data_IF_934390318263
#
_entry.id   IF_934390318263
#
_cell.length_a   1.000
_cell.length_b   1.000
_cell.length_c   1.000
_cell.angle_alpha   90.00
_cell.angle_beta   90.00
_cell.angle_gamma   90.00
#
_symmetry.space_group_name_H-M   'P 1'
#
loop_
_entity.id
_entity.type
_entity.pdbx_description
1 polymer ?
#
# COMPACT_ATOMS: atom_id res chain seq x y z
N UNK A 1 -17.41 -9.66 43.34
CA UNK A 1 -17.58 -8.92 42.29
C UNK A 1 -16.72 -8.42 41.63
N UNK A 2 -15.24 -8.25 42.36
CA UNK A 2 -13.85 -7.86 41.48
C UNK A 2 -13.46 -8.93 40.38
N UNK A 3 -13.68 -9.75 40.34
CA UNK A 3 -12.81 -11.22 39.84
C UNK A 3 -14.05 -10.93 38.25
N UNK A 4 -15.45 -10.37 37.69
CA UNK A 4 -16.17 -10.48 36.93
C UNK A 4 -15.92 -9.02 35.86
N UNK A 5 -15.13 -8.47 36.90
CA UNK A 5 -15.03 -6.80 35.82
C UNK A 5 -13.42 -7.20 35.57
N UNK A 6 -12.92 -8.13 36.00
CA UNK A 6 -11.03 -8.23 34.98
C UNK A 6 -11.58 -9.05 34.23
N UNK A 7 -12.70 -9.99 33.68
CA UNK A 7 -12.69 -10.91 33.12
C UNK A 7 -13.60 -10.12 31.67
N UNK A 8 -14.13 -9.10 31.91
CA UNK A 8 -14.92 -8.39 30.81
C UNK A 8 -14.39 -7.57 29.94
N UNK A 9 -12.90 -6.61 31.02
CA UNK A 9 -12.30 -5.96 30.57
C UNK A 9 -11.16 -6.69 29.78
N UNK A 10 -10.97 -7.90 29.77
CA UNK A 10 -9.81 -8.62 29.23
C UNK A 10 -10.49 -9.16 27.49
N UNK A 11 -11.57 -9.56 27.98
CA UNK A 11 -12.40 -9.48 26.92
C UNK A 11 -12.56 -8.98 26.04
N UNK A 12 -13.30 -7.61 26.09
CA UNK A 12 -12.78 -5.76 25.54
C UNK A 12 -11.31 -5.69 24.99
N UNK A 13 -10.35 -6.21 25.42
CA UNK A 13 -9.23 -5.90 24.66
C UNK A 13 -8.89 -6.49 23.58
N UNK A 14 -9.37 -7.98 23.54
CA UNK A 14 -9.09 -9.48 22.50
C UNK A 14 -9.63 -8.86 21.32
N UNK A 15 -10.71 -7.74 21.11
CA UNK A 15 -11.45 -7.47 20.15
C UNK A 15 -11.17 -6.43 18.66
N UNK A 16 -9.60 -5.64 19.53
CA UNK A 16 -8.69 -4.90 19.06
C UNK A 16 -7.64 -5.15 18.83
N UNK A 17 -7.25 -6.43 18.12
CA UNK A 17 -7.04 -6.93 17.03
C UNK A 17 -6.95 -5.70 15.67
N UNK A 18 -5.50 -5.47 15.28
CA UNK A 18 -5.47 -4.55 14.30
C UNK A 18 -5.65 -5.20 12.80
N UNK A 19 -6.96 -5.21 12.26
CA UNK A 19 -7.05 -5.74 10.53
C UNK A 19 -5.57 -5.36 10.29
N UNK A 20 -4.61 -6.25 9.70
CA UNK A 20 -3.77 -6.27 9.01
C UNK A 20 -3.91 -6.08 7.44
N UNK A 21 -3.83 -5.00 7.10
CA UNK A 21 -4.20 -5.06 5.61
C UNK A 21 -2.71 -5.25 4.83
N UNK A 22 -2.78 -6.26 3.53
CA UNK A 22 -1.73 -6.31 2.39
C UNK A 22 -1.45 -4.67 1.90
N UNK A 23 -0.43 -4.70 1.49
CA UNK A 23 0.25 -3.41 0.66
C UNK A 23 0.76 -4.15 -0.29
N UNK A 24 -0.26 -2.88 -1.26
CA UNK A 24 -0.24 -2.76 -2.80
C UNK A 24 0.51 -1.52 -3.23
N UNK A 25 2.13 -1.66 -3.49
CA UNK A 25 2.88 -0.63 -3.96
C UNK A 25 3.46 -0.91 -5.28
N UNK A 26 4.41 0.41 -5.57
CA UNK A 26 4.65 0.66 -6.94
C UNK A 26 6.30 0.96 -6.26
N UNK A 27 7.22 -0.06 -7.02
CA UNK A 27 8.67 0.31 -7.26
C UNK A 27 9.06 0.70 -8.47
N UNK A 28 10.26 1.68 -8.15
CA UNK A 28 10.88 2.61 -7.57
C UNK A 28 9.77 3.60 -6.57
N UNK A 29 9.56 3.89 -5.58
CA UNK A 29 8.68 4.42 -5.22
C UNK A 29 8.87 5.97 -5.86
N UNK A 30 10.12 6.43 -5.94
CA UNK A 30 9.96 7.37 -6.76
C UNK A 30 11.57 7.41 -7.34
N UNK A 31 11.45 7.76 -8.74
CA UNK A 31 12.71 7.82 -9.75
C UNK A 31 12.41 9.16 -10.51
N UNK A 32 13.93 9.36 -11.31
CA UNK A 32 14.19 10.94 -11.27
C UNK A 32 14.68 9.79 -13.17
N UNK A 33 14.07 10.66 -14.20
CA UNK A 33 14.86 10.39 -15.99
C UNK A 33 14.68 11.54 -16.65
N UNK A 34 15.55 11.08 -17.84
CA UNK A 34 15.39 12.46 -18.69
C UNK A 34 14.20 12.12 -19.62
N UNK A 35 13.62 13.38 -20.54
CA UNK A 35 13.18 13.12 -21.46
C UNK A 35 13.85 12.16 -22.70
N UNK A 36 12.75 11.22 -23.15
CA UNK A 36 12.94 10.26 -24.01
C UNK A 36 13.35 9.34 -23.48
N UNK A 37 13.80 8.62 -21.98
CA UNK A 37 13.99 7.82 -21.65
C UNK A 37 13.11 6.74 -21.36
N UNK A 38 13.47 5.00 -21.30
CA UNK A 38 12.56 4.13 -20.96
C UNK A 38 12.77 4.01 -19.25
N UNK A 39 11.43 4.18 -18.63
CA UNK A 39 10.61 3.98 -17.10
C UNK A 39 10.63 2.78 -16.80
N UNK A 40 10.72 2.65 -15.95
CA UNK A 40 9.93 1.37 -15.48
C UNK A 40 9.78 0.84 -14.13
N UNK A 41 8.55 0.41 -13.95
CA UNK A 41 7.79 0.10 -12.30
C UNK A 41 7.62 -0.81 -12.22
N UNK A 42 7.78 -1.69 -11.29
CA UNK A 42 7.27 -3.23 -10.82
C UNK A 42 5.89 -2.97 -9.91
N UNK A 43 4.62 -3.51 -10.30
CA UNK A 43 3.61 -3.37 -8.78
C UNK A 43 3.87 -4.63 -7.99
N UNK A 44 3.68 -4.56 -6.62
CA UNK A 44 3.78 -5.84 -5.70
C UNK A 44 3.00 -5.94 -4.71
N UNK A 45 2.76 -6.75 -4.16
CA UNK A 45 1.87 -7.49 -3.01
C UNK A 45 2.79 -7.51 -2.20
N UNK A 46 2.68 -7.18 -1.21
CA UNK A 46 3.21 -7.54 0.66
C UNK A 46 2.46 -7.55 1.65
N UNK A 47 2.71 -8.58 2.46
CA UNK A 47 2.28 -7.97 3.94
C UNK A 47 1.17 -8.88 4.06
N UNK A 48 0.96 -10.45 3.40
CA UNK A 48 -0.06 -10.89 2.97
C UNK A 48 -0.31 -11.75 4.46
N UNK A 49 0.50 -11.64 5.35
CA UNK A 49 -0.04 -12.18 6.21
C UNK A 49 -0.56 -14.13 6.75
N UNK A 50 0.38 -14.76 5.54
CA UNK A 50 -0.32 -16.35 5.30
C UNK A 50 -1.01 -16.35 4.18
N UNK A 51 -1.58 -15.21 3.74
CA UNK A 51 -2.35 -15.59 2.55
C UNK A 51 -1.86 -15.21 1.25
N UNK A 52 -2.37 -15.64 -0.10
CA UNK A 52 -1.23 -15.80 -1.12
C UNK A 52 -2.33 -14.49 -2.00
N UNK A 53 -2.01 -14.36 -3.48
CA UNK A 53 -2.38 -13.55 -4.36
C UNK A 53 -3.09 -14.38 -5.65
N UNK A 54 -4.16 -14.91 -5.45
CA UNK A 54 -4.72 -16.09 -6.93
C UNK A 54 -5.19 -14.95 -7.91
N UNK A 55 -5.57 -13.81 -7.78
CA UNK A 55 -5.78 -12.94 -9.18
C UNK A 55 -6.09 -11.30 -8.77
N UNK A 56 -6.37 -10.69 -9.53
CA UNK A 56 -6.21 -8.95 -9.57
C UNK A 56 -6.90 -8.40 -10.53
N UNK A 57 -7.49 -7.33 -10.52
CA UNK A 57 -7.86 -6.08 -11.50
C UNK A 57 -7.70 -4.73 -11.16
N UNK A 58 -6.61 -4.55 -11.48
CA UNK A 58 -5.93 -2.83 -11.16
C UNK A 58 -5.82 -2.00 -12.73
N UNK A 59 -6.27 -1.01 -12.01
CA UNK A 59 -6.19 0.23 -12.87
C UNK A 59 -4.74 1.38 -12.46
N UNK A 60 -3.42 1.30 -13.31
CA UNK A 60 -2.69 2.28 -12.47
C UNK A 60 -2.80 3.47 -13.51
N UNK A 61 -2.94 4.96 -12.78
CA UNK A 61 -3.37 6.04 -13.13
C UNK A 61 -1.66 6.82 -13.42
N UNK A 62 -1.86 7.71 -14.18
CA UNK A 62 -0.60 8.68 -14.69
C UNK A 62 -1.02 9.83 -15.41
N UNK A 63 -0.07 10.55 -15.03
CA UNK A 63 0.03 11.66 -16.39
C UNK A 63 0.18 11.55 -17.85
N UNK A 64 -0.13 11.39 -18.59
CA UNK A 64 -0.04 10.89 -20.08
C UNK A 64 0.14 11.91 -20.91
N UNK A 65 0.38 13.17 -20.21
CA UNK A 65 1.46 14.41 -21.25
C UNK A 65 2.65 14.31 -21.27
N UNK A 66 3.16 13.30 -19.73
CA UNK A 66 4.58 13.50 -19.41
C UNK A 66 5.05 11.85 -19.31
N UNK A 67 4.32 10.68 -19.13
CA UNK A 67 4.52 9.60 -19.78
C UNK A 67 3.89 9.53 -20.54
N UNK A 68 4.12 8.27 -21.24
CA UNK A 68 3.46 7.26 -21.79
C UNK A 68 3.41 5.68 -21.92
N UNK A 69 2.80 4.97 -21.17
CA UNK A 69 2.80 3.73 -21.02
C UNK A 69 3.46 3.16 -22.64
N UNK A 70 4.01 2.01 -22.93
CA UNK A 70 4.59 1.42 -23.99
C UNK A 70 4.40 -0.42 -23.73
N UNK A 71 4.61 -1.24 -22.40
CA UNK A 71 4.22 -2.41 -22.78
C UNK A 71 4.25 -2.91 -20.69
N UNK A 72 3.05 -4.12 -20.61
CA UNK A 72 3.41 -4.40 -19.62
C UNK A 72 3.69 -6.23 -19.83
N UNK A 73 4.79 -6.60 -18.25
CA UNK A 73 5.16 -7.54 -17.94
C UNK A 73 4.49 -8.72 -17.14
N UNK A 74 3.99 -9.46 -17.34
CA UNK A 74 3.19 -10.35 -16.26
C UNK A 74 4.48 -10.85 -15.43
N UNK A 75 4.17 -11.25 -14.18
CA UNK A 75 5.37 -11.90 -13.19
C UNK A 75 4.59 -13.74 -13.41
N UNK A 76 4.48 -13.97 -14.24
CA UNK A 76 3.80 -14.95 -14.81
C UNK A 76 4.58 -16.56 -13.70
N UNK A 77 5.40 -16.53 -13.16
CA UNK A 77 6.26 -17.75 -12.39
C UNK A 77 5.55 -17.81 -11.19
N UNK A 78 4.85 -16.38 -10.58
CA UNK A 78 4.17 -16.59 -9.55
C UNK A 78 2.68 -16.90 -9.45
N UNK A 79 2.22 -17.37 -10.73
CA UNK A 79 0.54 -17.57 -10.45
C UNK A 79 0.73 -18.69 -11.49
N UNK A 80 1.50 -19.52 -12.45
CA UNK A 80 1.03 -20.57 -13.17
C UNK A 80 2.60 -21.20 -13.25
N UNK A 81 2.01 -22.48 -13.59
CA UNK A 81 3.55 -23.57 -13.90
C UNK A 81 3.49 -23.86 -15.44
N UNK A 82 1.99 -24.00 -15.99
CA UNK A 82 1.84 -23.79 -17.51
C UNK A 82 1.09 -22.15 -18.08
N UNK A 83 1.75 -20.82 -18.52
CA UNK A 83 0.51 -20.30 -18.70
C UNK A 83 -0.40 -20.28 -20.02
N UNK A 84 -0.61 -20.98 -20.36
CA UNK A 84 -1.59 -21.04 -21.53
C UNK A 84 -2.62 -21.94 -21.02
N UNK A 85 -2.41 -22.37 -19.87
CA UNK A 85 -3.65 -23.38 -19.06
C UNK A 85 -3.83 -23.00 -17.72
N UNK A 86 -3.19 -22.37 -17.10
CA UNK A 86 -3.28 -22.11 -15.49
C UNK A 86 -3.37 -20.65 -14.98
N UNK A 87 -3.48 -19.96 -16.52
CA UNK A 87 -4.22 -18.83 -15.96
C UNK A 87 -4.33 -17.61 -16.98
N UNK A 88 -5.61 -16.69 -16.74
CA UNK A 88 -5.86 -15.66 -17.74
C UNK A 88 -5.62 -14.66 -17.30
N UNK A 89 -4.96 -13.79 -18.06
CA UNK A 89 -4.67 -12.39 -17.64
C UNK A 89 -4.59 -12.02 -19.17
N UNK A 90 -4.76 -10.47 -19.04
CA UNK A 90 -4.40 -9.55 -20.43
C UNK A 90 -4.36 -7.79 -19.75
N UNK A 91 -4.13 -6.97 -20.43
CA UNK A 91 -4.01 -5.92 -20.20
C UNK A 91 -4.57 -4.56 -21.17
N UNK A 92 -4.41 -3.67 -20.70
CA UNK A 92 -4.92 -2.58 -21.59
C UNK A 92 -4.34 -0.95 -21.56
N UNK A 93 -3.80 -0.28 -22.87
CA UNK A 93 -2.89 0.87 -22.56
C UNK A 93 -3.61 1.27 -23.01
N UNK A 94 -4.20 2.69 -21.82
CA UNK A 94 -4.74 4.17 -22.22
C UNK A 94 -4.15 5.13 -22.10
N UNK A 95 -4.81 6.28 -22.73
CA UNK A 95 -4.33 7.21 -22.20
C UNK A 95 -4.10 7.44 -20.75
N UNK A 96 -2.99 7.56 -19.86
CA UNK A 96 -3.02 7.99 -18.71
C UNK A 96 -3.31 7.05 -17.54
N UNK A 97 -3.89 5.84 -18.03
CA UNK A 97 -4.45 4.51 -17.29
C UNK A 97 -4.20 3.16 -18.15
N UNK A 98 -3.54 2.79 -16.85
CA UNK A 98 -2.86 1.27 -17.42
C UNK A 98 -3.68 0.03 -16.82
N UNK A 99 -4.99 -0.38 -17.41
CA UNK A 99 -5.44 -1.64 -17.14
C UNK A 99 -4.51 -2.95 -17.13
N UNK A 100 -4.74 -4.22 -15.93
CA UNK A 100 -4.73 -5.17 -15.76
C UNK A 100 -5.20 -5.61 -15.40
N UNK A 101 -5.44 -7.48 -15.47
CA UNK A 101 -5.82 -8.43 -14.97
C UNK A 101 -4.88 -9.65 -14.98
N UNK A 102 -5.05 -10.37 -13.94
CA UNK A 102 -4.55 -11.48 -14.16
C UNK A 102 -5.72 -13.03 -13.27
N UNK A 103 -6.09 -13.86 -13.38
CA UNK A 103 -6.67 -14.69 -12.63
C UNK A 103 -6.02 -16.06 -12.99
N UNK A 104 -5.42 -16.87 -11.36
CA UNK A 104 -5.00 -18.42 -11.21
C UNK A 104 -6.30 -18.92 -11.73
N UNK A 105 -5.56 -20.43 -12.23
CA UNK A 105 -6.79 -21.39 -12.01
C UNK A 105 -5.96 -22.76 -10.94
N UNK A 106 -4.90 -21.96 -10.35
CA UNK A 106 -4.16 -23.10 -9.87
C UNK A 106 -4.87 -23.11 -8.21
N UNK A 107 -4.74 -24.54 -7.54
CA UNK A 107 -5.28 -24.18 -6.47
C UNK A 107 -4.26 -23.33 -5.27
N UNK A 108 -5.18 -23.02 -4.26
CA UNK A 108 -4.30 -22.10 -2.92
C UNK A 108 -3.00 -22.64 -2.18
N UNK A 109 -2.88 -24.24 -2.42
CA UNK A 109 -1.74 -24.42 -2.16
C UNK A 109 -0.42 -24.25 -2.57
N UNK A 110 -0.86 -25.17 -4.21
CA UNK A 110 0.01 -24.43 -5.44
C UNK A 110 0.60 -23.07 -5.45
N UNK A 111 -0.23 -22.25 -5.35
CA UNK A 111 0.08 -20.76 -5.76
C UNK A 111 0.54 -20.56 -3.82
N UNK A 112 0.58 -20.81 -3.27
CA UNK A 112 1.34 -20.85 -1.82
C UNK A 112 2.85 -21.40 -2.03
N UNK A 113 2.82 -22.40 -2.74
CA UNK A 113 4.23 -23.08 -3.31
C UNK A 113 5.32 -22.25 -3.86
N UNK A 114 4.41 -21.57 -4.88
CA UNK A 114 5.12 -20.36 -6.01
C UNK A 114 5.75 -18.89 -5.26
N UNK A 115 4.58 -18.76 -4.93
CA UNK A 115 4.96 -17.12 -4.68
C UNK A 115 5.56 -17.02 -3.12
N UNK A 116 6.68 -16.07 -3.39
CA UNK A 116 7.53 -15.77 -1.86
C UNK A 116 7.05 -14.10 -1.99
N UNK A 117 7.33 -14.07 -0.69
CA UNK A 117 6.85 -11.84 -0.34
C UNK A 117 7.86 -11.23 -0.69
N UNK A 118 8.20 -9.90 -1.02
CA UNK A 118 6.63 -9.55 -1.81
C UNK A 118 6.61 -10.14 -3.18
N UNK A 119 5.06 -10.61 -3.34
CA UNK A 119 4.95 -10.74 -5.03
C UNK A 119 4.49 -9.62 -5.50
N UNK A 120 5.33 -9.79 -7.12
CA UNK A 120 5.67 -8.92 -7.83
C UNK A 120 4.18 -9.51 -8.71
N UNK A 121 3.41 -8.42 -8.90
CA UNK A 121 1.90 -9.01 -10.10
C UNK A 121 2.71 -8.66 -12.02
N UNK A 122 3.13 -7.47 -11.69
CA UNK A 122 3.53 -7.06 -13.17
C UNK A 122 4.92 -5.96 -13.01
N UNK A 123 5.23 -5.96 -14.59
CA UNK A 123 5.85 -4.43 -14.32
C UNK A 123 5.22 -3.65 -15.42
N UNK A 124 5.28 -2.61 -15.28
CA UNK A 124 4.96 -1.28 -16.73
C UNK A 124 6.51 -0.74 -16.88
N UNK A 125 5.95 -0.54 -18.71
CA UNK A 125 7.17 0.16 -19.11
C UNK A 125 6.86 1.72 -19.49
N UNK A 126 7.50 2.82 -19.12
CA UNK A 126 6.74 4.08 -19.71
C UNK A 126 7.85 4.55 -20.64
N UNK A 127 7.49 5.86 -21.55
CA UNK A 127 8.52 6.56 -22.52
C UNK A 127 8.20 8.10 -21.82
N UNK A 128 9.31 8.24 -20.87
CA UNK A 128 9.16 9.72 -20.37
C UNK A 128 8.98 10.96 -22.19
N UNK A 129 7.94 11.64 -22.34
CA UNK A 129 7.69 12.51 -23.24
C UNK A 129 8.16 13.92 -23.14
N UNK A 130 7.65 14.45 -21.61
CA UNK A 130 7.90 15.78 -21.52
C UNK A 130 8.62 15.96 -19.93
N UNK A 131 9.35 17.38 -20.01
CA UNK A 131 9.31 17.93 -18.53
C UNK A 131 8.28 17.68 -17.74
N UNK A 132 8.46 17.05 -16.46
CA UNK A 132 7.56 17.54 -15.39
C UNK A 132 7.46 16.06 -14.24
N UNK A 133 6.42 16.36 -13.57
CA UNK A 133 6.09 14.71 -12.88
C UNK A 133 4.86 14.52 -13.15
N UNK A 134 5.03 13.22 -12.72
CA UNK A 134 4.06 11.79 -12.82
C UNK A 134 3.90 11.23 -11.50
N UNK A 135 2.61 11.25 -11.62
CA UNK A 135 2.29 10.51 -9.95
C UNK A 135 1.80 9.63 -10.62
N UNK A 136 1.96 7.97 -10.03
CA UNK A 136 1.53 6.86 -10.09
C UNK A 136 0.55 6.33 -9.17
N UNK A 137 -0.61 6.36 -9.24
CA UNK A 137 -1.26 5.87 -8.38
C UNK A 137 -2.31 5.00 -8.78
N UNK A 138 -2.54 4.10 -7.82
CA UNK A 138 -3.57 3.18 -8.31
C UNK A 138 -5.02 3.71 -8.12
N UNK A 139 -6.20 2.47 -8.75
CA UNK A 139 -7.57 3.30 -8.89
C UNK A 139 -8.61 2.92 -7.68
N UNK A 140 -9.42 2.97 -7.56
CA UNK A 140 -10.52 3.08 -6.04
C UNK A 140 -10.93 1.92 -6.06
N UNK A 141 -10.89 1.16 -4.73
CA UNK A 141 -11.80 0.21 -4.01
C UNK A 141 -13.16 0.96 -3.51
N UNK A 142 -14.50 0.31 -4.04
CA UNK A 142 -14.50 -0.64 -4.81
C UNK A 142 -15.00 -0.68 -6.56
N UNK A 143 -14.54 0.06 -7.02
CA UNK A 143 -14.97 0.18 -8.51
C UNK A 143 -14.08 -0.43 -9.56
N UNK A 144 -13.72 -2.13 -8.49
CA UNK A 144 -13.13 -3.09 -9.35
C UNK A 144 -11.51 -2.39 -10.30
N UNK A 145 -11.66 -1.27 -9.87
CA UNK A 145 -10.12 -0.75 -10.30
C UNK A 145 -8.93 -0.60 -9.24
N UNK A 146 -9.35 -1.48 -8.23
CA UNK A 146 -8.21 -1.91 -7.31
C UNK A 146 -8.55 -3.39 -6.30
N UNK A 147 -8.22 -4.17 -7.03
CA UNK A 147 -8.87 -5.15 -6.43
C UNK A 147 -7.60 -6.33 -6.48
N UNK A 148 -7.03 -7.03 -5.63
CA UNK A 148 -6.31 -8.16 -5.38
C UNK A 148 -7.29 -9.15 -4.55
N UNK A 149 -7.47 -10.14 -5.00
CA UNK A 149 -7.85 -11.51 -4.24
C UNK A 149 -6.84 -12.51 -4.08
N UNK A 150 -7.16 -13.00 -2.67
CA UNK A 150 -6.37 -14.17 -1.71
C UNK A 150 -7.14 -15.47 -1.60
N UNK A 151 -6.74 -16.08 -0.96
CA UNK A 151 -7.31 -17.66 -0.66
C UNK A 151 -8.92 -17.68 -0.83
N UNK A 152 -9.32 -18.70 -1.42
CA UNK A 152 -10.72 -19.08 -1.91
C UNK A 152 -11.24 -17.97 -2.46
N UNK A 153 -10.93 -16.87 -3.57
CA UNK A 153 -11.20 -15.99 -4.51
C UNK A 153 -11.74 -14.62 -3.12
N UNK A 154 -11.58 -14.88 -2.05
CA UNK A 154 -11.55 -13.47 -1.68
C UNK A 154 -10.75 -12.38 -1.60
N UNK A 155 -11.42 -11.24 -1.88
CA UNK A 155 -11.14 -9.85 -1.89
C UNK A 155 -9.93 -9.94 -0.94
N UNK A 156 -8.65 -9.02 -1.27
CA UNK A 156 -7.87 -8.84 0.24
C UNK A 156 -8.26 -7.26 0.75
N UNK A 157 -8.05 -7.09 1.97
CA UNK A 157 -7.70 -5.92 2.33
C UNK A 157 -6.60 -5.05 2.35
N UNK A 158 -6.84 -3.93 1.20
CA UNK A 158 -5.28 -3.50 0.79
C UNK A 158 -4.99 -1.81 0.87
N UNK A 159 -3.72 -1.92 1.50
CA UNK A 159 -3.43 -0.56 1.57
C UNK A 159 -2.44 -0.19 0.53
N UNK A 160 -3.16 1.23 -0.50
CA UNK A 160 -2.08 1.22 -1.93
C UNK A 160 -1.46 2.20 -1.52
N UNK A 161 -0.07 2.30 -2.26
CA UNK A 161 1.21 3.43 -2.40
C UNK A 161 1.56 3.41 -3.79
N UNK A 162 1.20 4.51 -4.57
CA UNK A 162 1.51 5.18 -5.64
C UNK A 162 3.10 5.34 -5.30
N UNK A 163 3.82 5.63 -6.97
CA UNK A 163 5.10 6.14 -7.07
C UNK A 163 4.70 7.48 -7.79
N UNK A 164 6.21 7.93 -7.79
CA UNK A 164 6.60 9.25 -8.82
C UNK A 164 7.62 8.81 -9.60
N UNK A 165 7.25 9.78 -10.94
CA UNK A 165 8.30 10.19 -11.63
C UNK A 165 8.54 11.30 -11.83
N UNK A 166 10.37 12.14 -11.77
CA UNK A 166 10.05 12.78 -11.91
C UNK A 166 10.80 12.82 -13.47
N UNK A 167 10.42 13.74 -14.50
CA UNK A 167 11.32 13.63 -16.37
C UNK A 167 11.79 14.93 -16.45
N UNK A 168 13.26 15.36 -16.53
CA UNK A 168 13.36 16.19 -17.11
C UNK A 168 13.81 17.20 -15.70
N UNK A 169 13.57 18.09 -15.47
CA UNK A 169 13.40 19.48 -14.53
C UNK A 169 12.78 18.85 -13.19
N UNK A 170 11.15 18.10 -13.62
CA UNK A 170 10.43 17.89 -12.85
C UNK A 170 10.73 16.56 -11.73
N UNK A 171 10.81 17.49 -10.40
CA UNK A 171 11.17 16.57 -9.20
C UNK A 171 10.22 15.99 -8.39
N UNK A 172 10.27 14.45 -7.89
CA UNK A 172 9.67 14.24 -7.11
C UNK A 172 9.49 15.15 -5.41
N UNK A 173 7.91 15.62 -4.83
CA UNK A 173 8.55 15.84 -3.66
C UNK A 173 9.09 14.82 -2.49
N UNK A 174 10.23 14.88 -2.10
CA UNK A 174 10.41 14.38 -1.13
C UNK A 174 9.68 14.66 0.22
N UNK A 175 9.26 13.25 0.45
CA UNK A 175 7.83 13.15 1.61
C UNK A 175 9.16 13.18 2.44
N UNK A 176 9.69 14.33 3.23
CA UNK A 176 10.66 14.66 4.61
C UNK A 176 9.59 14.43 5.56
N UNK A 177 10.09 13.39 6.15
CA UNK A 177 8.88 13.07 7.38
C UNK A 177 9.34 14.30 8.27
N UNK A 178 7.72 14.62 9.05
CA UNK A 178 7.51 16.17 9.52
C UNK A 178 8.53 15.73 10.90
N UNK A 179 8.99 16.58 11.12
CA UNK A 179 10.51 16.76 12.24
C UNK A 179 9.89 15.84 13.66
N UNK A 180 10.77 15.43 14.08
CA UNK A 180 10.23 14.48 15.43
C UNK A 180 10.24 16.19 16.33
N UNK A 181 10.91 17.26 15.79
CA UNK A 181 10.75 18.75 16.42
C UNK A 181 9.03 18.77 16.87
N UNK A 182 8.31 18.61 16.30
CA UNK A 182 6.93 18.13 16.37
C UNK A 182 6.36 17.51 17.70
N UNK A 183 6.58 16.98 17.66
CA UNK A 183 6.33 16.08 18.94
C UNK A 183 7.31 16.19 19.94
N UNK A 184 8.27 16.70 20.08
CA UNK A 184 9.41 17.30 21.18
C UNK A 184 8.00 18.81 21.88
N UNK A 185 7.48 19.54 20.79
CA UNK A 185 6.94 20.70 21.18
C UNK A 185 5.84 20.10 21.68
N UNK A 186 4.97 19.49 21.08
CA UNK A 186 3.08 18.58 21.82
C UNK A 186 3.69 18.55 22.76
N UNK A 187 5.20 17.34 23.42
CA UNK A 187 5.44 17.29 24.87
C UNK A 187 5.46 18.68 25.19
N UNK A 188 6.36 19.48 24.92
CA UNK A 188 6.38 20.95 26.12
C UNK A 188 5.34 21.31 26.83
N UNK A 189 4.26 21.54 25.47
CA UNK A 189 3.41 22.23 25.57
C UNK A 189 2.36 21.08 27.32
N UNK A 190 2.68 20.05 27.07
CA UNK A 190 1.97 19.34 27.83
C UNK A 190 2.44 19.28 29.45
N UNK A 191 3.45 19.22 29.51
CA UNK A 191 4.31 19.21 30.52
C UNK A 191 3.91 20.83 31.60
N UNK A 192 3.58 21.97 31.25
CA UNK A 192 3.01 22.52 32.48
C UNK A 192 1.86 22.38 32.65
N UNK A 193 0.83 21.42 32.13
CA UNK A 193 -0.55 21.26 32.69
C UNK A 193 -0.63 19.88 33.44
N UNK A 194 0.31 19.16 33.76
CA UNK A 194 0.58 18.30 34.22
C UNK A 194 1.18 18.94 35.79
N UNK A 195 1.55 19.83 36.05
CA UNK A 195 2.35 20.62 37.46
C UNK A 195 0.87 21.10 37.82
N UNK A 196 -0.19 21.60 37.19
CA UNK A 196 -1.29 22.52 37.72
C UNK A 196 -2.26 21.05 38.18
N UNK A 197 -2.11 19.93 38.28
CA UNK A 197 -3.11 19.18 38.66
C UNK A 197 -2.89 18.20 39.95
N UNK A 198 -1.31 18.65 40.75
CA UNK A 198 -0.74 18.45 41.39
C UNK A 198 -0.85 19.24 42.64
N UNK A 199 -1.23 20.23 42.35
CA UNK A 199 -0.70 22.03 43.22
C UNK A 199 -2.82 21.33 44.83
N UNK A 200 -3.59 20.83 44.09
CA UNK A 200 -4.98 21.33 44.69
C UNK A 200 -4.80 19.77 46.19
N UNK A 201 -4.04 19.34 46.25
CA UNK A 201 -4.25 17.93 47.69
C UNK A 201 -3.75 18.45 49.13
N UNK A 202 -3.10 19.52 49.12
CA UNK A 202 -2.94 19.91 50.50
C UNK A 202 -3.18 21.31 50.93
N UNK A 203 -4.62 21.85 50.87
CA UNK A 203 -5.27 22.48 51.33
C UNK A 203 -6.55 22.32 52.27
N UNK A 204 -6.36 21.49 53.10
CA UNK A 204 -7.74 21.52 54.08
C UNK A 204 -7.07 21.07 55.80
N UNK A 205 -6.62 22.09 56.23
CA UNK A 205 -5.90 21.67 57.87
C UNK A 205 -7.50 22.12 58.70
N UNK A 206 -7.00 21.61 59.90
CA UNK A 206 -7.43 22.65 61.26
C UNK A 206 -9.33 22.29 61.26
N UNK A 207 -9.44 21.09 62.34
CA UNK A 207 -9.83 20.83 64.01
C UNK A 207 -11.07 21.61 64.34
N UNK A 208 -11.56 21.68 65.30
CA UNK A 208 -11.56 22.17 66.81
C UNK A 208 -11.25 21.09 67.57
#
# INVERSE_FOLDING_TARGET
MKTFLVSTLLMLTMMFMPARAALIYVTPAQQHVDVGDTVWVDILVSDLAGNIVSGWDLNLFYNSAILQATDVFFDLANFTEDPDWDAFYDFELNSGDVGSFLVSFLFDHELALLQTEPVRLFSVSFLALTDGVSLLNFGLDPLFQLNVVGRDGASLPLVARGACVGVGQGRCAVDVPAPATLWLFAMAVLLPFSRRLRGTVNATGEQP
#
